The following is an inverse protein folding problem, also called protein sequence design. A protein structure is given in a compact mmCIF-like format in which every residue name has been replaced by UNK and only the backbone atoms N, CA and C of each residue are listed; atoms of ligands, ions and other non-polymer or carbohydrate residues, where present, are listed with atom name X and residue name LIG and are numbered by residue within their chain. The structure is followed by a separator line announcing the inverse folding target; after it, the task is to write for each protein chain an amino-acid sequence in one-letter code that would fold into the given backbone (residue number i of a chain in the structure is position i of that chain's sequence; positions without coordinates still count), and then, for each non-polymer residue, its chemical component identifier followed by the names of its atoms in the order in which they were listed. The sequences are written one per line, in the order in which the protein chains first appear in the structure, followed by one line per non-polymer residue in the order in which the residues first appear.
data_IF_172126698669
#
_entry.id   IF_172126698669
#
_cell.length_a   1.000
_cell.length_b   1.000
_cell.length_c   1.000
_cell.angle_alpha   90.00
_cell.angle_beta   90.00
_cell.angle_gamma   90.00
#
_symmetry.space_group_name_H-M   'P 1'
#
loop_
_entity.id
_entity.type
_entity.pdbx_description
1 polymer ?
#
# COMPACT_ATOMS: atom_id res chain seq x y z
N UNK A 1 -64.05 33.62 95.27
CA UNK A 1 -65.82 33.74 94.21
C UNK A 1 -65.78 33.63 92.33
N UNK A 2 -66.37 32.78 92.34
CA UNK A 2 -66.31 32.10 91.12
C UNK A 2 -64.84 31.74 90.21
N UNK A 3 -64.95 30.74 88.93
CA UNK A 3 -65.47 29.67 88.85
C UNK A 3 -64.54 28.97 87.73
N UNK A 4 -65.19 27.48 88.20
CA UNK A 4 -64.79 26.31 86.87
C UNK A 4 -63.84 26.15 86.17
N UNK A 5 -63.20 25.04 85.77
CA UNK A 5 -63.96 23.82 85.13
C UNK A 5 -63.10 24.04 84.03
N UNK A 6 -62.19 22.79 83.64
CA UNK A 6 -62.47 21.63 83.02
C UNK A 6 -61.44 21.07 82.08
N UNK A 7 -60.91 20.03 81.90
CA UNK A 7 -60.26 19.09 81.40
C UNK A 7 -59.86 18.99 79.73
N UNK A 8 -58.79 18.65 79.08
CA UNK A 8 -58.88 17.82 78.06
C UNK A 8 -57.64 17.83 77.43
N UNK A 9 -57.31 16.25 77.29
CA UNK A 9 -55.91 15.26 76.83
C UNK A 9 -55.22 15.81 75.83
N UNK A 10 -54.08 15.35 76.02
CA UNK A 10 -53.51 14.64 74.91
C UNK A 10 -52.39 15.16 74.05
N UNK A 11 -51.10 15.29 73.74
CA UNK A 11 -50.43 14.09 73.37
C UNK A 11 -48.80 14.37 73.43
N UNK A 12 -48.27 13.49 73.16
CA UNK A 12 -46.54 12.58 73.53
C UNK A 12 -46.00 13.48 72.29
N UNK A 13 -44.85 14.31 72.66
CA UNK A 13 -43.33 13.73 72.16
C UNK A 13 -42.50 14.73 72.40
N UNK A 14 -41.19 14.32 72.83
CA UNK A 14 -40.00 14.59 72.94
C UNK A 14 -39.30 14.63 71.88
N UNK A 15 -38.05 15.32 71.35
CA UNK A 15 -37.03 14.99 71.67
C UNK A 15 -36.32 16.36 71.28
N UNK A 16 -35.11 17.31 71.93
CA UNK A 16 -33.77 16.63 71.39
C UNK A 16 -32.60 17.78 71.57
N UNK A 17 -31.72 17.09 72.85
CA UNK A 17 -30.48 17.85 73.07
C UNK A 17 -29.63 17.31 72.57
N UNK A 18 -28.65 18.11 71.72
CA UNK A 18 -26.84 18.29 70.61
C UNK A 18 -26.46 17.79 71.67
N UNK A 19 -25.22 16.40 71.71
CA UNK A 19 -24.04 15.94 72.29
C UNK A 19 -23.31 15.47 71.19
N UNK A 20 -22.26 16.98 70.87
CA UNK A 20 -21.52 16.42 69.76
C UNK A 20 -20.01 15.69 70.81
N UNK A 21 -19.77 14.51 70.36
CA UNK A 21 -19.24 13.29 70.82
C UNK A 21 -18.00 12.98 69.70
N UNK A 22 -16.65 13.39 70.17
CA UNK A 22 -15.57 13.29 68.96
C UNK A 22 -15.00 11.99 69.26
N UNK A 23 -15.21 10.95 68.38
CA UNK A 23 -15.12 9.30 68.12
C UNK A 23 -13.92 9.56 67.60
N UNK A 24 -12.38 9.36 68.46
CA UNK A 24 -11.51 8.03 68.23
C UNK A 24 -11.76 7.01 67.24
N UNK A 25 -11.79 6.96 65.98
CA UNK A 25 -11.79 6.29 65.43
C UNK A 25 -10.32 4.90 65.26
N UNK A 26 -10.87 4.10 65.89
CA UNK A 26 -10.05 2.59 65.76
C UNK A 26 -9.44 2.66 64.35
N UNK A 27 -8.24 2.46 63.83
CA UNK A 27 -8.10 1.59 63.12
C UNK A 27 -8.51 0.41 62.87
N UNK A 28 -9.61 -0.27 62.39
CA UNK A 28 -9.73 -1.79 62.02
C UNK A 28 -8.44 -2.24 61.03
N UNK A 29 -7.32 -2.60 61.35
CA UNK A 29 -6.92 -3.54 60.49
C UNK A 29 -7.76 -4.28 59.76
N UNK A 30 -7.66 -4.54 58.76
CA UNK A 30 -8.48 -5.63 58.37
C UNK A 30 -8.04 -6.80 58.82
N UNK A 31 -9.02 -7.78 58.72
CA UNK A 31 -9.27 -9.45 59.08
C UNK A 31 -7.59 -9.92 58.49
N UNK A 32 -6.53 -10.03 59.49
CA UNK A 32 -4.90 -10.91 59.27
C UNK A 32 -5.25 -12.00 59.20
N UNK A 33 -6.68 -13.06 59.69
CA UNK A 33 -6.27 -14.12 59.05
C UNK A 33 -6.79 -14.21 57.61
N UNK A 34 -5.81 -14.97 56.92
CA UNK A 34 -5.86 -15.33 55.19
C UNK A 34 -7.33 -16.34 55.30
N UNK A 35 -8.15 -16.34 54.51
CA UNK A 35 -9.01 -17.27 54.22
C UNK A 35 -9.06 -18.61 54.05
N UNK A 36 -9.67 -19.22 54.95
CA UNK A 36 -9.12 -20.55 55.47
C UNK A 36 -9.76 -21.25 54.01
N UNK A 37 -8.55 -21.77 53.36
CA UNK A 37 -8.75 -22.92 52.36
C UNK A 37 -7.27 -22.71 51.42
N UNK A 38 -7.01 -23.49 50.88
CA UNK A 38 -6.08 -23.61 49.91
C UNK A 38 -5.83 -22.23 48.98
N UNK A 39 -4.73 -21.41 49.32
CA UNK A 39 -5.00 -20.45 48.50
C UNK A 39 -4.82 -20.79 46.81
N UNK A 40 -6.33 -20.55 46.19
CA UNK A 40 -5.95 -21.16 44.62
C UNK A 40 -5.24 -19.96 43.80
N UNK A 41 -4.69 -20.58 42.64
CA UNK A 41 -4.21 -19.64 41.92
C UNK A 41 -4.77 -18.51 41.74
N UNK A 42 -4.15 -16.93 41.65
CA UNK A 42 -4.37 -15.94 41.73
C UNK A 42 -4.03 -15.01 40.07
N UNK A 43 -3.20 -15.84 39.51
CA UNK A 43 -3.02 -15.96 37.82
C UNK A 43 -3.67 -16.51 37.10
N UNK A 44 -3.90 -15.54 36.03
CA UNK A 44 -4.50 -16.55 34.81
C UNK A 44 -3.53 -17.16 33.92
N UNK A 45 -3.85 -18.33 33.96
CA UNK A 45 -2.90 -19.13 33.33
C UNK A 45 -2.38 -18.25 31.60
N UNK A 46 -1.19 -18.19 31.18
CA UNK A 46 -1.14 -18.05 29.98
C UNK A 46 -1.95 -18.30 28.95
N UNK A 47 -2.55 -19.68 28.89
CA UNK A 47 -3.66 -19.79 28.15
C UNK A 47 -4.33 -18.89 28.35
N UNK A 48 -5.10 -18.55 29.15
CA UNK A 48 -6.35 -17.62 29.37
C UNK A 48 -6.54 -16.18 28.94
N UNK A 49 -4.86 -15.74 29.21
CA UNK A 49 -4.04 -14.56 28.69
C UNK A 49 -3.58 -14.16 27.15
N UNK A 50 -3.11 -15.36 26.78
CA UNK A 50 -2.73 -15.69 25.27
C UNK A 50 -3.20 -16.74 24.53
N UNK A 51 -4.64 -16.56 24.13
CA UNK A 51 -4.98 -17.86 23.34
C UNK A 51 -4.39 -18.74 22.05
N UNK A 52 -3.27 -17.90 21.90
CA UNK A 52 -3.01 -18.35 20.55
C UNK A 52 -2.05 -19.69 20.47
N UNK A 53 -1.78 -20.53 19.14
CA UNK A 53 -1.56 -21.94 19.09
C UNK A 53 0.15 -21.41 18.76
N UNK A 54 0.98 -22.20 19.27
CA UNK A 54 2.25 -22.41 19.03
C UNK A 54 2.28 -23.44 17.65
N UNK A 55 2.70 -23.04 16.44
CA UNK A 55 3.36 -23.65 15.19
C UNK A 55 3.87 -24.42 15.28
N UNK A 56 3.88 -26.09 15.74
CA UNK A 56 5.00 -27.12 15.65
C UNK A 56 4.00 -28.57 15.85
N UNK A 57 4.56 -29.25 15.77
CA UNK A 57 4.39 -30.94 15.31
C UNK A 57 2.95 -31.28 16.04
N UNK A 58 3.04 -30.66 16.90
CA UNK A 58 1.88 -30.94 17.96
C UNK A 58 0.58 -30.97 17.67
N UNK A 59 0.80 -29.37 17.46
CA UNK A 59 -0.59 -28.59 17.37
C UNK A 59 -0.66 -28.30 15.58
N UNK A 60 -0.02 -28.59 14.71
CA UNK A 60 0.16 -28.19 13.11
C UNK A 60 1.06 -29.20 12.65
N UNK A 61 0.35 -30.40 13.00
CA UNK A 61 1.34 -31.62 12.20
C UNK A 61 2.02 -31.02 10.45
N UNK A 62 2.35 -31.46 9.85
CA UNK A 62 2.89 -31.50 8.64
C UNK A 62 2.39 -32.50 7.96
N UNK A 63 1.94 -33.02 6.89
CA UNK A 63 1.62 -33.63 5.57
C UNK A 63 2.77 -34.15 4.47
N UNK A 64 2.35 -34.39 3.63
CA UNK A 64 3.05 -35.19 2.53
C UNK A 64 3.57 -33.80 2.00
N UNK A 65 2.73 -32.80 1.78
CA UNK A 65 2.97 -31.69 1.29
C UNK A 65 3.34 -30.45 1.52
N UNK A 66 3.61 -30.69 3.02
CA UNK A 66 3.66 -29.22 4.15
C UNK A 66 4.57 -29.53 5.53
N UNK A 67 5.48 -28.49 5.46
CA UNK A 67 6.02 -29.17 7.22
C UNK A 67 4.91 -28.82 7.89
N UNK A 68 4.44 -27.57 7.70
CA UNK A 68 3.40 -27.50 8.90
C UNK A 68 2.03 -27.22 8.03
N UNK A 69 0.67 -28.06 8.57
CA UNK A 69 -0.94 -27.56 8.25
C UNK A 69 -1.49 -26.82 9.12
N UNK A 70 -2.27 -25.65 9.12
CA UNK A 70 -3.03 -24.74 10.00
C UNK A 70 -4.70 -24.81 9.45
N UNK A 71 -4.83 -26.23 9.92
CA UNK A 71 -6.16 -27.10 9.47
C UNK A 71 -7.77 -26.34 10.36
N UNK A 72 -7.21 -25.75 11.15
CA UNK A 72 -8.32 -25.30 12.07
C UNK A 72 -8.28 -23.55 12.02
N UNK A 73 -9.56 -23.03 12.28
CA UNK A 73 -9.24 -21.07 12.93
C UNK A 73 -8.87 -20.83 13.63
N UNK A 74 -7.75 -20.18 14.50
CA UNK A 74 -7.60 -19.89 15.34
C UNK A 74 -6.06 -18.49 14.80
N UNK A 75 -5.55 -18.48 15.97
CA UNK A 75 -4.29 -17.03 16.17
C UNK A 75 -3.15 -18.40 16.90
N UNK A 76 -2.17 -18.23 15.60
CA UNK A 76 -1.05 -19.22 15.63
C UNK A 76 -0.20 -18.13 15.39
N UNK A 77 1.26 -18.73 16.26
CA UNK A 77 2.56 -18.10 16.23
C UNK A 77 3.51 -18.80 16.26
N UNK A 78 4.66 -18.33 15.37
CA UNK A 78 5.74 -19.37 15.97
C UNK A 78 6.75 -19.26 16.93
N UNK A 79 7.27 -20.31 17.12
CA UNK A 79 8.44 -20.18 18.75
C UNK A 79 9.44 -20.59 17.91
N UNK A 80 9.92 -20.74 16.69
CA UNK A 80 11.26 -20.82 15.84
C UNK A 80 11.27 -20.63 14.40
N UNK A 81 12.22 -20.65 13.93
CA UNK A 81 12.21 -20.49 12.43
C UNK A 81 11.76 -21.76 11.90
N UNK A 82 11.07 -21.92 10.50
CA UNK A 82 10.29 -23.14 10.04
C UNK A 82 11.94 -23.29 8.82
N UNK A 83 12.03 -24.57 9.08
CA UNK A 83 13.18 -25.04 8.14
C UNK A 83 12.11 -25.75 6.68
N UNK A 84 12.64 -25.29 5.47
CA UNK A 84 11.96 -26.05 4.48
C UNK A 84 12.11 -27.72 4.15
N UNK A 85 11.84 -27.85 3.05
CA UNK A 85 11.73 -29.24 2.82
C UNK A 85 11.69 -29.91 1.44
N UNK A 86 12.53 -30.45 0.80
CA UNK A 86 12.18 -30.59 -0.41
C UNK A 86 10.75 -31.32 -0.39
N UNK A 87 10.11 -30.61 -2.11
CA UNK A 87 8.65 -31.66 -2.09
C UNK A 87 7.29 -30.70 -1.49
N UNK A 88 7.91 -30.08 -0.56
CA UNK A 88 7.05 -29.62 0.11
C UNK A 88 7.11 -27.98 0.54
N UNK A 89 5.51 -27.52 0.81
CA UNK A 89 5.41 -26.08 1.43
C UNK A 89 5.80 -25.71 3.18
N UNK A 90 6.55 -24.65 3.13
CA UNK A 90 6.81 -24.48 4.64
C UNK A 90 5.73 -24.94 5.48
N UNK A 91 4.33 -23.90 5.27
CA UNK A 91 3.44 -23.43 6.09
C UNK A 91 2.17 -23.85 5.03
N UNK A 92 1.16 -24.57 5.29
CA UNK A 92 0.11 -24.32 4.80
C UNK A 92 -1.05 -23.96 5.52
N UNK A 93 -2.01 -23.04 5.12
CA UNK A 93 -2.70 -22.41 5.81
C UNK A 93 -4.41 -22.67 4.91
N UNK A 94 -5.00 -23.92 5.85
CA UNK A 94 -6.25 -24.57 4.90
C UNK A 94 -7.85 -24.14 5.35
N UNK A 95 -7.73 -23.75 7.12
CA UNK A 95 -8.59 -23.34 7.17
C UNK A 95 -9.00 -21.66 7.30
N UNK A 96 -10.06 -20.80 7.66
CA UNK A 96 -10.35 -19.71 7.26
C UNK A 96 -10.28 -18.91 8.79
N UNK A 97 -10.32 -17.63 8.76
CA UNK A 97 -9.98 -17.18 9.92
C UNK A 97 -8.86 -17.36 11.06
N UNK A 98 -7.39 -17.11 10.12
CA UNK A 98 -6.35 -17.55 10.98
C UNK A 98 -5.96 -16.39 10.91
N UNK A 99 -5.20 -16.09 11.70
CA UNK A 99 -4.19 -15.31 11.99
C UNK A 99 -2.66 -15.58 12.20
N UNK A 100 -1.28 -15.95 11.36
CA UNK A 100 -0.39 -16.81 11.37
C UNK A 100 0.20 -15.68 11.74
N UNK A 101 0.82 -15.03 13.20
CA UNK A 101 1.98 -14.28 13.36
C UNK A 101 3.58 -15.33 13.24
N UNK A 102 4.25 -14.49 12.52
CA UNK A 102 5.66 -15.46 12.56
C UNK A 102 6.60 -14.82 14.02
N UNK A 103 6.25 -14.20 14.34
CA UNK A 103 6.44 -13.41 15.80
C UNK A 103 8.07 -13.32 15.79
N UNK A 104 8.40 -12.48 14.57
CA UNK A 104 10.02 -12.37 14.21
C UNK A 104 11.08 -13.34 13.60
N UNK A 105 10.35 -14.60 13.72
CA UNK A 105 11.21 -15.96 13.25
C UNK A 105 11.08 -15.94 11.93
N UNK A 106 12.16 -16.79 11.32
CA UNK A 106 12.21 -17.17 9.71
C UNK A 106 11.36 -18.42 9.37
N UNK A 107 10.84 -18.25 7.81
CA UNK A 107 10.18 -19.44 7.06
C UNK A 107 11.37 -19.78 6.04
N UNK A 108 12.50 -20.23 6.27
CA UNK A 108 13.58 -20.72 5.14
C UNK A 108 13.23 -21.79 4.42
N UNK A 109 13.65 -21.63 3.14
CA UNK A 109 13.41 -22.21 2.43
C UNK A 109 14.58 -23.63 2.11
N UNK A 110 14.86 -24.73 1.82
CA UNK A 110 15.91 -25.12 0.78
C UNK A 110 15.40 -25.82 -0.60
N UNK A 111 15.95 -26.40 -1.14
CA UNK A 111 16.63 -27.26 -2.10
C UNK A 111 15.27 -27.71 -2.87
N UNK A 112 14.92 -27.28 -3.62
CA UNK A 112 13.42 -28.52 -4.11
C UNK A 112 12.24 -28.37 -3.06
N UNK A 113 12.20 -27.47 -2.19
CA UNK A 113 11.30 -26.97 -1.37
C UNK A 113 10.03 -26.17 -2.36
N UNK A 114 8.64 -26.03 -2.13
CA UNK A 114 7.99 -25.30 -2.80
C UNK A 114 8.15 -24.09 -2.21
N UNK A 115 6.13 -23.73 -2.11
CA UNK A 115 6.28 -22.17 -1.62
C UNK A 115 6.40 -22.05 -0.09
N UNK A 116 7.04 -20.84 0.34
CA UNK A 116 7.42 -20.77 2.02
C UNK A 116 5.84 -20.68 3.14
N UNK A 117 5.23 -19.82 2.56
CA UNK A 117 3.77 -19.51 3.21
C UNK A 117 2.55 -19.63 2.08
N UNK A 118 1.84 -21.14 2.38
CA UNK A 118 0.53 -21.38 1.14
C UNK A 118 -0.36 -21.05 1.59
N UNK A 119 -1.48 -20.53 1.20
CA UNK A 119 -2.54 -19.87 1.64
C UNK A 119 -3.51 -20.42 1.32
N UNK A 120 -4.63 -21.50 1.31
CA UNK A 120 -5.73 -22.09 0.56
C UNK A 120 -7.35 -21.54 1.07
N UNK A 121 -6.81 -20.51 1.77
CA UNK A 121 -8.27 -20.61 2.39
C UNK A 121 -8.71 -18.83 2.46
N UNK A 122 -9.90 -18.65 2.60
CA UNK A 122 -10.16 -16.62 3.02
C UNK A 122 -9.76 -16.62 4.47
N UNK A 123 -9.70 -14.82 4.95
CA UNK A 123 -9.56 -14.61 6.13
C UNK A 123 -8.54 -14.93 7.22
N UNK A 124 -7.05 -14.74 5.75
CA UNK A 124 -6.38 -15.41 6.87
C UNK A 124 -5.25 -14.13 6.63
N UNK A 125 -4.60 -13.68 8.31
CA UNK A 125 -3.97 -12.42 8.23
C UNK A 125 -2.67 -13.45 8.11
N UNK A 126 -1.61 -13.39 7.63
CA UNK A 126 0.19 -13.42 8.03
C UNK A 126 0.99 -12.35 8.23
N UNK A 127 1.67 -12.25 9.74
CA UNK A 127 2.12 -11.26 10.13
C UNK A 127 3.85 -11.15 10.72
N UNK A 128 4.69 -10.25 10.99
CA UNK A 128 5.23 -9.75 11.74
C UNK A 128 6.85 -11.40 11.31
N UNK A 129 7.57 -11.35 10.49
CA UNK A 129 8.46 -11.56 10.05
C UNK A 129 9.13 -11.79 8.85
N UNK A 130 10.10 -12.67 8.45
CA UNK A 130 10.83 -13.34 7.04
C UNK A 130 10.49 -14.50 6.52
N UNK A 131 10.43 -14.54 5.28
CA UNK A 131 10.30 -15.76 4.49
C UNK A 131 11.01 -15.65 3.33
N UNK A 132 11.96 -16.38 3.35
CA UNK A 132 13.30 -16.31 1.96
C UNK A 132 13.50 -17.72 1.70
N UNK A 133 14.55 -17.74 0.87
CA UNK A 133 15.21 -18.86 -0.38
C UNK A 133 13.89 -19.61 -0.47
N UNK A 134 12.65 -19.60 -0.75
CA UNK A 134 11.60 -20.71 -1.53
C UNK A 134 12.07 -20.85 -3.24
N UNK A 135 11.84 -21.81 -3.45
CA UNK A 135 12.13 -22.16 -4.83
C UNK A 135 11.04 -21.75 -5.57
N UNK A 136 9.81 -21.20 -5.06
CA UNK A 136 8.42 -20.66 -6.12
C UNK A 136 8.29 -19.71 -5.34
N UNK A 137 7.70 -19.55 -4.25
CA UNK A 137 7.50 -18.04 -3.49
C UNK A 137 7.18 -18.12 -2.35
N UNK A 138 7.87 -16.71 -2.16
CA UNK A 138 7.63 -16.66 0.02
C UNK A 138 6.46 -17.07 0.15
N UNK A 139 5.75 -15.51 0.20
CA UNK A 139 4.29 -16.15 0.73
C UNK A 139 2.86 -16.14 -0.28
N UNK A 140 2.51 -17.14 -0.73
CA UNK A 140 1.04 -17.51 -1.67
C UNK A 140 -0.11 -17.33 -1.55
N UNK A 141 -0.64 -16.09 -2.09
CA UNK A 141 -2.23 -16.63 -2.01
C UNK A 141 -2.72 -17.39 -2.89
N UNK A 142 -3.23 -18.23 -2.85
CA UNK A 142 -3.68 -19.05 -4.56
C UNK A 142 -5.29 -18.74 -4.49
N UNK A 143 -4.97 -19.83 -5.92
CA UNK A 143 -6.51 -18.91 -6.34
C UNK A 143 -8.19 -19.77 -6.23
N UNK A 144 -9.24 -19.57 -6.68
CA UNK A 144 -10.31 -20.28 -6.08
C UNK A 144 -11.03 -19.87 -4.81
N UNK A 145 -10.59 -19.05 -4.03
CA UNK A 145 -11.44 -18.51 -2.75
C UNK A 145 -11.98 -16.69 -2.71
N UNK A 146 -13.25 -17.00 -2.10
CA UNK A 146 -14.43 -16.10 -1.73
C UNK A 146 -13.24 -14.44 -2.37
N UNK A 147 -14.22 -13.61 -2.81
CA UNK A 147 -14.01 -12.45 -2.36
C UNK A 147 -13.08 -11.63 -1.49
N UNK A 148 -13.29 -12.21 0.17
CA UNK A 148 -12.38 -11.54 1.33
C UNK A 148 -11.57 -11.35 1.00
N UNK A 149 -10.74 -10.22 1.19
CA UNK A 149 -9.02 -10.08 1.30
C UNK A 149 -8.55 -10.56 2.14
N UNK A 150 -7.53 -11.10 1.90
CA UNK A 150 -6.25 -11.82 3.01
C UNK A 150 -5.52 -10.62 3.01
N UNK A 151 -4.59 -10.74 4.13
CA UNK A 151 -4.20 -9.47 4.74
C UNK A 151 -2.62 -9.93 5.18
N UNK A 152 -1.44 -9.24 4.97
CA UNK A 152 -0.17 -9.23 5.00
C UNK A 152 0.67 -7.99 5.34
N UNK A 153 1.38 -8.47 6.84
CA UNK A 153 1.54 -6.96 7.55
C UNK A 153 2.99 -7.42 8.00
N UNK A 154 4.27 -6.36 7.63
CA UNK A 154 5.37 -6.40 8.53
C UNK A 154 5.87 -7.49 7.99
N UNK A 155 5.74 -7.67 6.88
CA UNK A 155 6.71 -9.38 6.40
C UNK A 155 7.66 -8.81 5.63
N UNK A 156 8.91 -9.51 5.49
CA UNK A 156 9.82 -9.40 4.31
C UNK A 156 9.67 -10.43 3.56
N UNK A 157 9.46 -10.28 2.15
CA UNK A 157 10.37 -11.78 1.50
C UNK A 157 11.27 -11.49 0.96
N UNK A 158 11.84 -12.58 0.85
CA UNK A 158 13.73 -12.33 0.18
C UNK A 158 14.02 -13.32 -0.20
N UNK A 159 14.92 -12.95 -1.53
CA UNK A 159 15.61 -14.41 -1.80
C UNK A 159 14.76 -15.47 -2.48
N UNK A 160 13.97 -15.11 -2.84
CA UNK A 160 12.93 -16.53 -3.34
C UNK A 160 12.75 -16.45 -4.78
N UNK A 161 13.15 -17.44 -5.39
CA UNK A 161 12.95 -17.90 -6.91
C UNK A 161 11.76 -17.62 -8.09
N UNK A 162 10.51 -17.13 -7.07
CA UNK A 162 9.52 -16.56 -8.12
C UNK A 162 9.40 -15.25 -7.32
N UNK A 163 7.97 -15.10 -7.39
CA UNK A 163 7.73 -13.98 -6.48
C UNK A 163 7.84 -14.00 -4.79
N UNK A 164 8.40 -12.22 -4.42
CA UNK A 164 8.20 -12.83 -2.77
C UNK A 164 7.29 -12.71 -1.89
N UNK A 165 5.81 -11.93 -3.01
CA UNK A 165 4.64 -12.01 -2.59
C UNK A 165 4.11 -12.33 -3.62
N UNK A 166 3.02 -13.73 -4.36
CA UNK A 166 2.11 -13.77 -4.89
C UNK A 166 0.47 -14.22 -4.74
N UNK A 167 0.07 -13.35 -5.29
CA UNK A 167 -1.46 -13.33 -4.78
C UNK A 167 -2.62 -13.18 -6.08
N UNK A 168 -3.13 -13.85 -6.65
CA UNK A 168 -4.40 -14.45 -7.09
C UNK A 168 -5.52 -14.13 -7.12
N UNK A 169 -6.16 -13.17 -5.96
CA UNK A 169 -6.92 -12.66 -5.28
C UNK A 169 -6.66 -11.09 -4.55
N UNK A 170 -7.24 -10.48 -4.16
CA UNK A 170 -7.63 -9.70 -3.15
C UNK A 170 -7.06 -9.96 -2.33
N UNK A 171 -5.69 -8.98 -1.66
CA UNK A 171 -4.60 -9.28 -0.51
C UNK A 171 -4.54 -7.61 -0.39
N UNK A 172 -4.29 -7.45 0.90
CA UNK A 172 -4.19 -5.89 1.83
C UNK A 172 -3.09 -6.40 2.37
N UNK A 173 -1.63 -5.80 1.56
CA UNK A 173 -0.45 -5.70 1.95
C UNK A 173 -0.13 -4.67 2.48
N UNK A 174 0.66 -4.46 3.88
CA UNK A 174 0.94 -3.62 4.80
C UNK A 174 2.12 -3.21 5.40
N UNK A 175 3.07 -2.21 4.91
CA UNK A 175 4.14 -2.27 5.90
C UNK A 175 5.11 -3.36 5.82
N UNK A 176 4.97 -3.92 4.43
CA UNK A 176 6.18 -5.04 4.11
C UNK A 176 7.18 -4.79 3.25
N UNK A 177 8.53 -5.85 2.30
CA UNK A 177 9.00 -5.66 2.06
C UNK A 177 9.53 -6.74 1.28
N UNK A 178 9.38 -6.61 -0.05
CA UNK A 178 9.87 -7.78 -0.61
C UNK A 178 11.53 -6.86 -1.52
N UNK A 179 12.27 -8.15 -1.57
CA UNK A 179 13.96 -7.75 -1.87
C UNK A 179 14.72 -9.01 -1.85
N UNK A 180 15.19 -9.00 -3.44
CA UNK A 180 16.05 -9.68 -4.14
C UNK A 180 15.36 -11.16 -4.23
N UNK A 181 14.30 -10.99 -5.18
CA UNK A 181 12.87 -11.88 -5.65
C UNK A 181 13.52 -12.18 -6.65
N UNK A 182 13.60 -13.40 -7.28
CA UNK A 182 14.06 -13.50 -8.95
C UNK A 182 12.51 -13.30 -9.48
N UNK A 183 11.56 -13.50 -9.49
CA UNK A 183 10.18 -13.18 -9.95
C UNK A 183 10.25 -11.69 -9.41
N UNK A 184 8.36 -10.65 -9.36
CA UNK A 184 8.47 -9.56 -9.17
C UNK A 184 8.25 -9.74 -7.26
N UNK A 185 8.41 -8.08 -6.60
CA UNK A 185 8.33 -8.04 -5.73
C UNK A 185 6.98 -8.98 -4.73
N UNK A 186 6.11 -7.64 -5.41
CA UNK A 186 4.46 -8.01 -5.23
C UNK A 186 3.81 -8.30 -6.47
N UNK A 187 3.40 -9.35 -6.31
CA UNK A 187 2.58 -9.67 -8.12
C UNK A 187 1.20 -9.16 -7.11
N UNK A 188 0.08 -8.93 -7.33
CA UNK A 188 -1.09 -9.19 -6.40
C UNK A 188 -2.38 -8.75 -7.54
N UNK A 189 -2.95 -9.80 -7.18
CA UNK A 189 -4.53 -9.93 -7.59
C UNK A 189 -5.73 -8.82 -7.82
N UNK A 190 -6.35 -9.15 -8.76
CA UNK A 190 -7.50 -7.92 -8.85
C UNK A 190 -8.24 -7.63 -7.14
N UNK A 191 -8.34 -6.39 -7.10
CA UNK A 191 -9.01 -5.48 -6.26
C UNK A 191 -7.76 -5.61 -4.49
N UNK A 192 -6.41 -5.85 -4.85
CA UNK A 192 -5.37 -5.79 -3.89
C UNK A 192 -5.64 -4.27 -3.78
N UNK A 193 -4.91 -4.27 -2.38
CA UNK A 193 -4.23 -2.89 -1.40
C UNK A 193 -3.00 -3.14 -1.22
N UNK A 194 -1.99 -2.32 -1.51
CA UNK A 194 -0.69 -2.41 -0.75
C UNK A 194 -0.21 -0.82 -0.46
N UNK A 195 -0.14 -0.72 0.71
CA UNK A 195 0.34 -0.04 1.17
C UNK A 195 1.59 0.92 1.97
N UNK A 196 2.27 1.73 2.08
CA UNK A 196 4.10 2.16 2.54
C UNK A 196 4.70 0.47 2.55
N UNK A 197 4.37 -0.18 1.59
CA UNK A 197 5.06 -1.46 1.34
C UNK A 197 6.53 -1.21 -0.03
N UNK A 198 7.99 -1.52 0.67
CA UNK A 198 8.77 -1.85 -0.42
C UNK A 198 9.36 -2.70 -1.14
N UNK A 199 9.49 -2.26 -2.30
CA UNK A 199 10.14 -3.31 -3.33
C UNK A 199 11.00 -2.97 -3.72
N UNK A 200 12.33 -4.08 -4.04
CA UNK A 200 13.72 -3.20 -4.15
C UNK A 200 14.36 -4.64 -4.60
N UNK A 201 15.04 -4.58 -5.68
CA UNK A 201 16.26 -5.46 -6.27
C UNK A 201 15.20 -6.80 -6.25
N UNK A 202 14.10 -6.54 -7.07
CA UNK A 202 13.70 -7.52 -7.57
C UNK A 202 13.51 -8.16 -9.81
N UNK A 203 13.84 -9.58 -9.23
CA UNK A 203 14.48 -9.99 -10.76
C UNK A 203 12.76 -9.36 -12.31
N UNK A 204 11.56 -9.01 -11.98
CA UNK A 204 10.59 -8.85 -12.62
C UNK A 204 10.23 -7.43 -11.90
N UNK A 205 8.87 -6.71 -11.89
CA UNK A 205 8.27 -5.96 -11.43
C UNK A 205 8.68 -6.05 -9.82
N UNK A 206 8.70 -4.05 -9.78
CA UNK A 206 9.07 -4.27 -8.01
C UNK A 206 7.39 -4.40 -7.49
N UNK A 207 6.44 -4.23 -8.06
CA UNK A 207 5.10 -4.09 -7.66
C UNK A 207 4.43 -4.25 -9.43
N UNK A 208 3.64 -5.46 -9.46
CA UNK A 208 2.57 -5.64 -9.86
C UNK A 208 1.11 -5.75 -9.49
N UNK A 209 -0.04 -4.85 -9.56
CA UNK A 209 -1.15 -4.97 -9.00
C UNK A 209 -2.32 -4.47 -10.44
N UNK A 210 -3.46 -5.37 -10.09
CA UNK A 210 -4.74 -5.62 -10.93
C UNK A 210 -5.78 -5.10 -10.08
N UNK A 211 -6.73 -3.56 -10.82
CA UNK A 211 -7.51 -3.28 -10.30
C UNK A 211 -7.41 -2.92 -8.53
N UNK A 212 -6.44 -1.89 -8.50
CA UNK A 212 -5.64 -2.36 -7.01
C UNK A 212 -5.15 -0.57 -7.20
N UNK A 213 -5.19 -0.28 -5.78
CA UNK A 213 -4.91 0.44 -4.95
C UNK A 213 -3.61 0.50 -4.88
N UNK A 214 -2.44 0.96 -4.66
CA UNK A 214 -0.74 1.59 -4.68
C UNK A 214 -0.65 2.62 -4.13
N UNK A 215 -0.36 2.56 -3.02
CA UNK A 215 -0.30 4.10 -2.28
C UNK A 215 1.06 3.98 -1.14
N UNK A 216 1.70 4.94 -1.17
CA UNK A 216 3.18 5.18 -0.13
C UNK A 216 4.08 4.71 -0.46
N UNK A 217 3.96 3.72 -1.55
CA UNK A 217 4.73 2.80 -1.97
C UNK A 217 6.18 3.03 -1.89
N UNK A 218 7.15 2.50 -1.87
CA UNK A 218 8.93 2.96 -2.77
C UNK A 218 9.06 1.17 -3.65
N UNK A 219 9.41 1.72 -4.59
CA UNK A 219 9.98 0.61 -5.95
C UNK A 219 11.33 1.13 -6.18
N UNK A 220 12.57 0.37 -6.25
CA UNK A 220 13.33 0.83 -6.63
C UNK A 220 14.88 -0.58 -7.13
N UNK A 221 15.47 -0.37 -7.66
CA UNK A 221 16.73 -1.11 -8.80
C UNK A 221 15.89 -2.26 -8.83
N UNK A 222 14.56 -2.67 -9.31
CA UNK A 222 14.00 -3.82 -9.83
C UNK A 222 14.50 -3.85 -11.66
N UNK A 223 14.59 -4.79 -12.12
CA UNK A 223 15.05 -5.22 -13.82
C UNK A 223 13.73 -4.77 -14.39
N UNK A 224 12.51 -4.74 -14.39
CA UNK A 224 11.18 -4.56 -14.93
C UNK A 224 10.84 -2.96 -14.70
N UNK A 225 9.54 -2.56 -14.71
CA UNK A 225 8.77 -1.30 -14.12
C UNK A 225 9.28 -1.43 -12.92
N UNK A 226 8.99 -0.59 -12.04
CA UNK A 226 8.86 -0.15 -10.37
C UNK A 226 7.93 -0.75 -10.26
N UNK A 227 6.56 0.54 -10.60
CA UNK A 227 5.29 -0.41 -10.47
C UNK A 227 4.45 -0.33 -11.50
N UNK A 228 3.91 -1.19 -11.69
CA UNK A 228 2.87 -1.37 -12.63
C UNK A 228 1.78 -1.63 -12.23
N UNK A 229 0.89 -0.93 -12.77
CA UNK A 229 -0.63 -1.37 -12.58
C UNK A 229 -1.51 -2.00 -13.88
N UNK A 230 -2.50 -2.76 -13.48
CA UNK A 230 -3.11 -3.08 -14.40
C UNK A 230 -4.74 -3.31 -14.59
N UNK A 231 -5.50 -3.32 -15.41
CA UNK A 231 -7.01 -3.34 -14.92
C UNK A 231 -7.65 -2.02 -14.44
N UNK A 232 -8.97 -2.18 -14.71
CA UNK A 232 -9.83 -0.69 -14.80
C UNK A 232 -9.87 -0.18 -13.40
N UNK A 233 -9.80 1.37 -13.52
CA UNK A 233 -9.95 2.20 -12.32
C UNK A 233 -8.43 1.89 -11.08
N UNK A 234 -7.27 1.41 -11.80
CA UNK A 234 -6.38 1.33 -10.97
C UNK A 234 -5.61 2.39 -10.33
N UNK A 235 -4.88 2.53 -8.86
CA UNK A 235 -4.59 4.05 -8.53
C UNK A 235 -3.22 4.08 -8.10
N UNK A 236 -2.10 4.90 -8.25
CA UNK A 236 -0.97 4.80 -8.06
C UNK A 236 -0.77 5.92 -7.06
N UNK A 237 -0.72 6.40 -5.67
CA UNK A 237 -0.65 7.43 -4.71
C UNK A 237 0.47 7.90 -4.19
N UNK A 238 0.83 8.48 -3.94
CA UNK A 238 2.29 9.21 -3.03
C UNK A 238 3.21 8.10 -3.20
N UNK A 239 3.39 7.16 -4.39
CA UNK A 239 4.47 6.39 -4.16
C UNK A 239 5.76 7.18 -5.43
N UNK A 240 7.13 6.41 -4.67
CA UNK A 240 8.35 6.47 -5.12
C UNK A 240 8.70 5.51 -5.92
N UNK A 241 8.97 5.52 -7.91
CA UNK A 241 9.68 4.75 -8.32
C UNK A 241 10.84 4.94 -8.71
N UNK A 242 12.14 4.31 -8.61
CA UNK A 242 13.42 5.22 -9.55
C UNK A 242 14.37 3.90 -9.09
N UNK A 243 15.63 4.32 -10.06
CA UNK A 243 16.46 3.25 -10.42
C UNK A 243 15.63 1.51 -10.94
N UNK A 244 14.57 2.10 -11.43
CA UNK A 244 14.00 0.53 -11.97
C UNK A 244 14.79 0.38 -13.12
N UNK A 245 15.14 -0.81 -13.75
CA UNK A 245 16.15 -0.67 -15.37
C UNK A 245 14.64 -0.79 -16.44
N UNK A 246 13.82 -0.47 -16.43
CA UNK A 246 12.26 -0.56 -16.91
C UNK A 246 11.93 0.89 -17.02
N UNK A 247 10.65 1.22 -17.06
CA UNK A 247 9.96 2.39 -17.07
C UNK A 247 9.68 2.93 -15.23
N UNK A 248 9.88 3.62 -14.33
CA UNK A 248 9.34 3.64 -12.98
C UNK A 248 7.64 3.20 -13.10
N UNK A 249 7.03 4.08 -13.84
CA UNK A 249 5.32 3.67 -13.71
C UNK A 249 4.65 3.11 -14.70
N UNK A 250 4.40 2.12 -14.81
CA UNK A 250 3.77 1.21 -16.17
C UNK A 250 2.17 1.69 -15.29
N UNK A 251 1.14 2.27 -16.62
CA UNK A 251 -0.47 2.05 -16.35
C UNK A 251 -0.80 1.44 -17.45
N UNK A 252 -1.45 0.22 -17.39
CA UNK A 252 -1.95 -0.47 -17.83
C UNK A 252 -3.43 -0.64 -17.75
N UNK A 253 -4.29 0.04 -16.79
CA UNK A 253 -6.05 -0.34 -16.89
C UNK A 253 -6.21 1.32 -17.28
N UNK A 254 -7.68 0.70 -17.77
CA UNK A 254 -8.12 2.21 -18.29
C UNK A 254 -8.89 2.97 -17.28
N UNK A 255 -9.28 4.05 -17.07
CA UNK A 255 -9.67 5.31 -15.86
C UNK A 255 -9.14 4.71 -14.79
N UNK A 256 -7.66 4.57 -14.85
CA UNK A 256 -6.27 4.45 -13.90
C UNK A 256 -6.09 6.01 -13.78
N UNK A 257 -5.78 5.93 -12.04
CA UNK A 257 -5.28 7.39 -11.74
C UNK A 257 -3.67 7.07 -11.01
N UNK A 258 -2.63 7.91 -11.62
CA UNK A 258 -1.35 8.41 -11.11
C UNK A 258 -1.16 9.65 -10.61
N UNK A 259 -1.34 9.53 -9.30
CA UNK A 259 -1.08 10.97 -8.75
C UNK A 259 -0.37 11.30 -7.19
N UNK A 260 0.45 12.23 -7.38
CA UNK A 260 1.41 12.69 -6.01
C UNK A 260 2.36 11.63 -5.93
N UNK A 261 2.88 11.09 -7.37
CA UNK A 261 3.81 10.08 -7.51
C UNK A 261 4.98 10.93 -7.66
N UNK A 262 6.63 10.09 -7.57
CA UNK A 262 7.67 10.43 -8.11
C UNK A 262 8.54 9.21 -9.02
N UNK A 263 8.92 9.74 -10.31
CA UNK A 263 9.48 8.80 -11.18
C UNK A 263 10.43 9.40 -11.56
N UNK A 264 11.51 8.25 -10.97
CA UNK A 264 13.51 8.96 -11.16
C UNK A 264 14.54 7.86 -11.85
N UNK A 265 15.27 8.59 -12.39
CA UNK A 265 16.60 7.52 -12.47
C UNK A 265 16.01 6.67 -13.00
N UNK A 266 15.17 6.41 -14.09
CA UNK A 266 14.78 4.88 -14.71
C UNK A 266 15.21 5.16 -16.11
N UNK A 267 15.73 4.13 -16.96
CA UNK A 267 16.44 4.15 -17.90
C UNK A 267 15.31 3.78 -19.12
N UNK A 268 14.05 3.19 -18.74
CA UNK A 268 13.23 3.06 -19.73
C UNK A 268 11.90 4.08 -19.91
N UNK A 269 12.46 5.01 -18.69
CA UNK A 269 11.06 6.76 -18.78
C UNK A 269 10.51 6.64 -17.84
N UNK A 270 10.01 7.62 -17.15
CA UNK A 270 9.58 7.71 -15.59
C UNK A 270 7.75 7.24 -15.65
N UNK A 271 7.06 7.86 -16.35
CA UNK A 271 5.54 7.31 -16.31
C UNK A 271 4.93 7.13 -17.91
N UNK A 272 4.77 5.73 -18.05
CA UNK A 272 4.23 5.22 -19.51
C UNK A 272 2.66 4.98 -18.98
N UNK A 273 1.54 5.54 -19.38
CA UNK A 273 0.33 5.28 -20.49
C UNK A 273 0.66 4.23 -21.41
N UNK A 274 0.20 3.01 -21.25
CA UNK A 274 -0.02 2.06 -22.79
C UNK A 274 -1.34 1.63 -23.18
N UNK A 275 -1.28 1.66 -24.31
CA UNK A 275 -2.52 0.70 -24.85
C UNK A 275 -3.82 0.85 -23.98
N UNK A 276 -4.00 0.35 -22.77
CA UNK A 276 -5.31 0.38 -21.76
C UNK A 276 -5.47 0.92 -20.70
N UNK A 277 -4.69 2.32 -21.26
CA UNK A 277 -4.23 3.28 -19.92
C UNK A 277 -5.65 4.17 -20.55
N UNK A 278 -6.59 4.11 -21.53
CA UNK A 278 -7.43 5.25 -22.09
C UNK A 278 -7.99 5.93 -20.88
N UNK A 279 -8.53 7.22 -21.05
CA UNK A 279 -9.78 8.13 -19.73
C UNK A 279 -8.62 7.77 -18.94
N UNK A 280 -7.02 7.93 -18.22
CA UNK A 280 -6.30 7.48 -17.57
C UNK A 280 -6.40 9.04 -16.91
N UNK A 281 -5.99 9.58 -16.06
CA UNK A 281 -5.25 11.17 -14.89
C UNK A 281 -3.61 10.47 -14.55
N UNK A 282 -3.02 11.70 -15.02
CA UNK A 282 -1.55 11.65 -14.87
C UNK A 282 -1.94 12.96 -13.81
N UNK A 283 -1.99 13.10 -12.74
CA UNK A 283 -1.76 14.04 -12.10
C UNK A 283 -0.82 14.31 -10.52
N UNK A 284 -0.15 15.66 -10.75
CA UNK A 284 0.68 16.35 -9.39
C UNK A 284 1.70 15.68 -9.34
N UNK A 285 2.88 14.85 -10.85
CA UNK A 285 3.60 14.02 -10.34
C UNK A 285 5.00 14.61 -10.73
N UNK A 286 5.78 14.49 -9.89
CA UNK A 286 7.31 14.80 -9.65
C UNK A 286 7.89 13.82 -10.86
N UNK A 287 8.59 14.18 -11.97
CA UNK A 287 9.14 12.55 -13.06
C UNK A 287 10.33 13.67 -13.53
N UNK A 288 11.60 12.55 -13.23
CA UNK A 288 12.83 13.70 -13.00
C UNK A 288 14.17 12.22 -13.47
N UNK A 289 15.31 13.02 -14.36
CA UNK A 289 16.38 12.22 -14.39
C UNK A 289 16.25 10.68 -14.98
N UNK A 290 14.83 10.49 -16.17
CA UNK A 290 14.41 9.22 -16.60
C UNK A 290 15.96 9.47 -17.93
N UNK A 291 16.23 8.35 -18.45
CA UNK A 291 16.67 8.56 -19.92
C UNK A 291 16.37 8.31 -20.87
N UNK A 292 14.87 8.28 -20.81
CA UNK A 292 14.04 8.49 -22.34
C UNK A 292 12.87 9.46 -21.97
N UNK A 293 12.05 9.52 -21.88
CA UNK A 293 10.92 10.56 -21.66
C UNK A 293 10.30 10.45 -20.29
N UNK A 294 9.82 11.60 -19.67
CA UNK A 294 9.43 11.96 -18.45
C UNK A 294 8.27 11.22 -18.18
N UNK A 295 6.66 11.34 -19.14
CA UNK A 295 5.43 11.07 -19.27
C UNK A 295 5.12 10.90 -20.28
N UNK A 296 4.74 9.83 -21.09
CA UNK A 296 4.23 9.26 -22.26
C UNK A 296 3.09 8.80 -22.46
N UNK A 297 2.65 9.00 -23.29
CA UNK A 297 1.21 8.30 -23.43
C UNK A 297 1.20 7.16 -25.08
N UNK A 298 1.12 5.94 -25.40
CA UNK A 298 1.35 5.42 -26.38
C UNK A 298 -0.06 4.74 -26.50
N UNK A 299 -1.00 4.82 -27.67
CA UNK A 299 -1.77 3.72 -27.96
C UNK A 299 -2.99 3.92 -26.83
N UNK A 300 -3.27 5.19 -26.19
CA UNK A 300 -3.95 4.95 -25.05
C UNK A 300 -4.63 6.58 -24.85
N UNK A 301 -6.13 6.80 -25.24
CA UNK A 301 -7.05 7.78 -25.60
C UNK A 301 -7.53 8.49 -24.83
N UNK A 302 -7.58 10.28 -24.66
CA UNK A 302 -8.19 10.69 -23.39
C UNK A 302 -7.65 10.52 -21.99
N UNK A 303 -6.27 10.39 -22.30
CA UNK A 303 -5.40 10.58 -21.24
C UNK A 303 -5.57 12.01 -20.49
N UNK A 304 -5.27 12.46 -19.55
CA UNK A 304 -5.12 13.27 -18.80
C UNK A 304 -3.84 13.92 -17.86
N UNK A 305 -3.01 14.91 -18.38
CA UNK A 305 -1.51 14.83 -17.83
C UNK A 305 -1.70 16.58 -17.15
N UNK A 306 -1.73 16.17 -15.72
CA UNK A 306 -2.24 18.06 -15.35
C UNK A 306 -1.22 17.85 -14.09
N UNK A 307 -0.60 19.25 -14.01
CA UNK A 307 -0.07 20.00 -13.00
C UNK A 307 1.06 19.15 -12.77
N UNK A 308 1.93 18.45 -13.74
CA UNK A 308 3.08 17.52 -12.96
C UNK A 308 4.09 18.47 -12.98
N UNK A 309 5.51 18.17 -12.69
CA UNK A 309 7.11 18.84 -12.59
C UNK A 309 7.87 17.83 -13.34
N UNK A 310 7.98 17.88 -14.97
CA UNK A 310 8.79 16.97 -15.59
C UNK A 310 9.43 17.89 -16.29
N UNK A 311 11.22 17.04 -15.25
CA UNK A 311 12.63 17.68 -15.62
C UNK A 311 13.62 16.86 -15.77
N UNK A 312 14.46 17.28 -16.68
CA UNK A 312 15.75 16.58 -17.02
C UNK A 312 15.45 15.24 -17.62
N UNK A 313 14.43 14.77 -18.31
CA UNK A 313 14.92 13.31 -18.74
C UNK A 313 15.09 13.73 -20.42
N UNK A 314 15.72 13.01 -20.78
CA UNK A 314 17.10 12.78 -22.11
C UNK A 314 16.47 12.88 -23.43
N UNK A 315 14.41 12.01 -23.88
CA UNK A 315 14.28 12.64 -25.35
C UNK A 315 13.10 13.36 -25.07
N UNK A 316 12.14 13.50 -24.25
CA UNK A 316 11.09 14.64 -23.91
C UNK A 316 10.79 14.29 -22.57
N UNK A 317 10.64 15.77 -22.25
CA UNK A 317 9.83 15.70 -21.00
C UNK A 317 7.88 15.31 -20.97
N UNK A 318 7.33 15.48 -21.78
CA UNK A 318 6.08 14.62 -22.54
C UNK A 318 5.99 14.22 -23.95
N UNK A 319 5.25 13.35 -23.92
CA UNK A 319 5.85 12.30 -25.05
C UNK A 319 4.12 11.74 -25.50
N UNK A 320 3.14 12.60 -26.45
CA UNK A 320 2.16 11.92 -26.81
C UNK A 320 1.96 11.44 -28.38
N UNK A 321 2.58 10.15 -28.63
CA UNK A 321 1.82 9.15 -29.45
C UNK A 321 0.09 8.63 -29.66
N UNK A 322 -0.67 9.84 -29.46
CA UNK A 322 -1.88 9.32 -29.42
C UNK A 322 -2.90 10.57 -29.09
N UNK A 323 -4.78 10.31 -28.98
CA UNK A 323 -5.08 11.24 -29.63
C UNK A 323 -5.94 11.78 -28.32
N UNK A 324 -7.04 12.44 -28.25
CA UNK A 324 -7.85 13.25 -27.49
C UNK A 324 -7.19 13.66 -25.98
N UNK A 325 -5.93 13.50 -25.37
CA UNK A 325 -5.35 13.89 -24.53
C UNK A 325 -4.99 15.26 -24.15
N UNK A 326 -5.40 15.34 -22.96
CA UNK A 326 -5.41 16.76 -22.22
C UNK A 326 -3.91 16.80 -21.45
N UNK A 327 -2.74 18.01 -22.09
CA UNK A 327 -1.78 18.09 -21.28
C UNK A 327 -1.75 19.63 -20.84
N UNK A 328 -2.06 19.80 -19.22
CA UNK A 328 -2.12 21.21 -18.45
C UNK A 328 -1.96 21.50 -17.62
N UNK A 329 -1.19 22.53 -17.09
CA UNK A 329 -0.88 23.37 -15.95
C UNK A 329 0.91 22.50 -15.93
N UNK A 330 1.32 21.54 -16.84
CA UNK A 330 2.69 20.77 -16.35
C UNK A 330 4.06 21.84 -16.09
N UNK A 331 4.68 21.68 -15.98
CA UNK A 331 5.93 22.83 -14.92
C UNK A 331 7.21 22.03 -16.00
N UNK A 332 7.94 21.99 -16.90
CA UNK A 332 8.83 21.72 -17.74
C UNK A 332 10.43 21.88 -17.17
N UNK A 333 11.18 21.21 -17.48
CA UNK A 333 13.14 22.12 -17.63
C UNK A 333 13.49 21.03 -18.43
N UNK A 334 13.84 21.17 -19.52
CA UNK A 334 14.80 20.64 -20.45
C UNK A 334 16.17 20.13 -20.05
N UNK A 335 16.54 19.16 -20.12
CA UNK A 335 17.59 18.22 -19.97
C UNK A 335 19.24 18.79 -20.78
N UNK A 336 18.69 18.87 -21.66
CA UNK A 336 20.27 19.61 -23.00
C UNK A 336 19.48 19.75 -24.45
N UNK A 337 20.31 18.93 -25.57
CA UNK A 337 20.45 19.47 -27.20
C UNK A 337 19.05 18.11 -27.23
N UNK A 338 18.31 18.19 -27.95
CA UNK A 338 17.37 16.88 -28.80
C UNK A 338 16.47 16.71 -27.66
N UNK A 339 16.07 17.61 -26.75
CA UNK A 339 14.67 17.47 -26.04
C UNK A 339 13.56 18.32 -26.30
N UNK A 340 12.30 17.46 -26.56
CA UNK A 340 11.16 18.40 -26.19
C UNK A 340 10.61 18.63 -24.77
N UNK A 341 9.96 19.97 -25.10
CA UNK A 341 9.63 19.78 -23.72
C UNK A 341 7.63 18.98 -23.68
N UNK A 342 7.18 19.52 -25.06
CA UNK A 342 5.53 18.41 -25.44
C UNK A 342 6.03 18.07 -26.49
N UNK A 343 6.34 16.74 -27.14
CA UNK A 343 6.60 16.53 -28.35
C UNK A 343 4.72 15.19 -28.78
N UNK A 344 4.19 16.14 -29.74
CA UNK A 344 3.13 15.28 -30.48
C UNK A 344 3.73 14.92 -31.59
N UNK A 345 4.45 13.66 -31.92
CA UNK A 345 4.61 13.33 -33.09
C UNK A 345 3.61 12.88 -34.35
N UNK A 346 2.68 11.98 -33.60
CA UNK A 346 1.25 11.53 -34.09
C UNK A 346 0.45 11.89 -33.53
N UNK A 347 -1.09 11.71 -34.35
CA UNK A 347 -2.56 11.62 -33.51
C UNK A 347 -3.10 13.00 -33.65
N UNK A 348 -3.92 13.36 -33.08
CA UNK A 348 -4.87 14.65 -33.14
C UNK A 348 -6.05 14.75 -31.91
N UNK A 349 -6.60 16.11 -32.29
CA UNK A 349 -7.53 16.58 -31.07
C UNK A 349 -6.80 16.37 -29.75
N UNK A 350 -5.43 16.38 -29.52
CA UNK A 350 -5.24 16.74 -27.84
C UNK A 350 -5.33 18.11 -27.98
N UNK A 351 -4.88 19.08 -26.78
CA UNK A 351 -5.31 19.95 -26.39
C UNK A 351 -3.96 20.28 -24.95
N UNK A 352 -3.43 21.23 -25.75
CA UNK A 352 -2.05 21.78 -24.83
C UNK A 352 -2.08 23.03 -24.75
N UNK A 353 -2.21 23.47 -23.35
CA UNK A 353 -2.59 24.79 -22.64
C UNK A 353 -1.98 25.00 -21.29
N UNK A 354 -2.03 25.93 -20.91
CA UNK A 354 -1.28 26.27 -19.41
C UNK A 354 0.55 25.79 -19.15
N UNK A 355 1.25 24.99 -19.75
CA UNK A 355 2.03 24.44 -19.58
C UNK A 355 2.97 25.58 -19.24
N UNK A 356 4.07 25.10 -18.72
CA UNK A 356 5.50 26.26 -19.03
C UNK A 356 6.18 25.39 -19.09
N UNK A 357 7.29 25.59 -20.43
CA UNK A 357 8.75 24.76 -20.48
C UNK A 357 9.89 25.79 -20.24
N UNK A 358 10.26 25.61 -19.48
CA UNK A 358 12.44 26.42 -19.46
C UNK A 358 12.87 25.65 -20.05
N UNK A 359 13.84 26.26 -21.13
CA UNK A 359 14.84 25.89 -21.66
C UNK A 359 16.45 26.10 -21.11
N UNK A 360 16.81 25.19 -20.73
CA UNK A 360 18.13 25.88 -19.57
C UNK A 360 19.53 25.77 -20.96
N UNK A 361 19.48 25.11 -21.95
CA UNK A 361 20.37 25.33 -23.44
C UNK A 361 20.37 24.48 -24.18
N UNK A 362 20.41 24.39 -25.54
CA UNK A 362 20.41 23.76 -26.69
C UNK A 362 19.41 23.95 -28.04
N UNK A 363 19.16 22.48 -28.78
CA UNK A 363 18.44 22.61 -29.82
C UNK A 363 17.24 22.33 -29.94
N UNK A 364 17.06 21.26 -28.65
CA UNK A 364 15.41 20.85 -28.40
C UNK A 364 14.32 22.13 -28.43
N UNK A 365 12.76 21.72 -29.03
CA UNK A 365 11.90 22.24 -28.42
C UNK A 365 11.18 22.37 -27.71
N UNK A 366 10.68 23.61 -27.43
CA UNK A 366 9.35 23.82 -26.18
C UNK A 366 8.39 22.87 -26.60
N UNK A 367 7.99 23.30 -27.66
CA UNK A 367 7.03 22.56 -28.34
C UNK A 367 7.53 21.90 -29.75
N UNK A 368 6.52 20.55 -29.87
CA UNK A 368 6.77 20.11 -31.27
C UNK A 368 5.88 19.15 -31.60
N UNK A 369 4.40 19.76 -32.19
CA UNK A 369 3.53 19.56 -32.32
C UNK A 369 3.18 19.28 -33.64
N UNK A 370 2.43 17.69 -34.06
CA UNK A 370 1.77 18.08 -35.19
C UNK A 370 0.31 18.33 -35.63
N UNK A 371 0.09 19.06 -36.93
CA UNK A 371 -1.38 19.65 -37.01
C UNK A 371 -2.57 18.31 -36.52
N UNK A 372 -3.73 19.47 -36.74
CA UNK A 372 -4.47 18.57 -36.12
C UNK A 372 -4.54 18.34 -34.47
N UNK A 373 -4.02 19.17 -33.80
CA UNK A 373 -4.12 19.39 -32.49
C UNK A 373 -4.44 20.89 -31.82
N UNK A 374 -4.88 20.75 -30.82
CA UNK A 374 -5.10 22.59 -30.18
C UNK A 374 -4.42 22.47 -29.54
N UNK A 375 -3.19 24.12 -29.65
CA UNK A 375 -2.43 25.00 -28.74
C UNK A 375 -2.50 25.82 -28.19
N UNK A 376 -2.99 26.55 -27.30
CA UNK A 376 -3.09 27.19 -26.15
C UNK A 376 -2.06 28.48 -26.76
N UNK A 377 -1.87 29.40 -26.44
CA UNK A 377 -0.65 30.61 -26.43
C UNK A 377 0.66 30.01 -26.00
N UNK A 378 1.35 30.33 -26.29
CA UNK A 378 3.24 29.69 -26.11
C UNK A 378 3.83 30.85 -25.94
N UNK A 379 4.06 31.07 -24.60
CA UNK A 379 4.87 32.17 -24.10
C UNK A 379 6.54 31.84 -24.29
N UNK A 380 7.15 32.41 -25.19
CA UNK A 380 8.66 32.04 -26.00
C UNK A 380 9.73 33.05 -24.92
N UNK A 381 9.38 33.76 -24.17
CA UNK A 381 9.98 34.61 -23.35
C UNK A 381 10.75 35.99 -23.55
N UNK A 382 10.50 36.90 -24.84
CA UNK A 382 9.65 37.67 -24.57
C UNK A 382 8.46 38.27 -25.82
N UNK A 383 7.39 39.09 -25.18
CA UNK A 383 6.19 39.02 -25.51
C UNK A 383 4.88 39.86 -24.96
N UNK A 384 4.18 40.69 -25.13
CA UNK A 384 3.16 40.57 -24.69
C UNK A 384 2.09 40.30 -24.78
N UNK A 385 1.28 39.94 -23.74
CA UNK A 385 0.03 38.97 -24.23
C UNK A 385 -0.83 39.49 -25.08
N UNK A 386 -1.06 39.83 -26.48
CA UNK A 386 -1.56 40.66 -27.22
C UNK A 386 -3.00 40.58 -27.18
N UNK A 387 -3.07 39.34 -26.33
CA UNK A 387 -4.88 38.96 -26.43
C UNK A 387 -5.49 39.37 -25.34
N UNK A 388 -6.03 40.70 -25.26
CA UNK A 388 -6.72 40.96 -24.70
C UNK A 388 -7.80 40.46 -23.96
N UNK A 389 -8.11 38.82 -24.17
CA UNK A 389 -9.19 38.08 -24.18
C UNK A 389 -8.87 37.92 -22.77
N UNK A 390 -9.59 37.60 -21.41
CA UNK A 390 -9.57 37.21 -20.57
C UNK A 390 -8.82 35.75 -20.59
N UNK A 391 -9.63 35.02 -21.87
CA UNK A 391 -9.26 33.60 -21.86
C UNK A 391 -8.69 33.17 -22.74
N UNK A 392 -7.68 33.46 -22.65
CA UNK A 392 -6.28 33.27 -23.61
C UNK A 392 -5.80 32.19 -23.14
N UNK A 393 -5.94 32.30 -21.68
CA UNK A 393 -5.38 30.85 -20.94
C UNK A 393 -6.05 30.44 -19.51
N UNK A 394 -7.70 29.95 -19.94
CA UNK A 394 -8.20 29.26 -19.07
C UNK A 394 -9.50 29.99 -18.67
N UNK A 395 -10.99 29.14 -18.17
CA UNK A 395 -11.36 29.16 -17.27
C UNK A 395 -13.20 27.60 -17.63
N UNK A 396 -12.86 26.73 -17.01
CA UNK A 396 -13.59 26.47 -15.43
C UNK A 396 -13.01 25.30 -14.84
#
# INVERSE_FOLDING_TARGET
MENITMQFNRTVRAVATFLMSCGLGLASAGDLNPPAGPVAPTMKPLSDVEPRIAVNAQNTPGDATAVHVISQPGSYYLTGNVSGQSGRNGIVVTASGVTLDLNGFTVIGAPGALSGVLITTERVEVRNGVVREWPIHGVHFEQNISNTPGVLTGVTTRFNSGDGVRATRAVHVIDCVADHNNGSGFRLGNGSMIRRSTARTNGEEGIFATSALVEGCVSRNNTAAGIRVAGVGSRVLDCIAGNNNGVGILVGGDTSTVMRSTSHDNPGGGILANTNASGSLIAECTVNYNSQFGISVVSAQNVTIERCTVHLNQVAQILISSSGCVIQGNRMRLSGAATNGVSIPAGSNNLVVQNVVTKTTGAGAGYAISAGNVVGPIFTGVGTITTTNPWANFER
#
